data_IF_541934759905
#
_entry.id   IF_541934759905
#
_cell.length_a   1.000
_cell.length_b   1.000
_cell.length_c   1.000
_cell.angle_alpha   90.00
_cell.angle_beta   90.00
_cell.angle_gamma   90.00
#
_symmetry.space_group_name_H-M   'P 1'
#
loop_
_entity.id
_entity.type
_entity.pdbx_description
1 polymer ?
#
# COMPACT_ATOMS: atom_id res chain seq x y z
N UNK A 1 -2.44 -5.44 7.93
CA UNK A 1 -3.15 -4.90 6.82
C UNK A 1 -4.41 -5.22 6.03
N UNK A 2 -5.15 -4.00 5.70
CA UNK A 2 -5.91 -4.25 4.87
C UNK A 2 -5.89 -4.50 3.42
N UNK A 3 -6.95 -5.71 3.21
CA UNK A 3 -6.09 -5.87 1.16
C UNK A 3 -6.81 -5.08 0.50
N UNK A 4 -7.85 -4.30 0.60
CA UNK A 4 -8.40 -3.82 -0.10
C UNK A 4 -7.66 -2.08 -0.08
N UNK A 5 -7.41 -1.77 1.00
CA UNK A 5 -6.69 -0.01 0.97
C UNK A 5 -5.75 -0.56 0.34
N UNK A 6 -4.56 -1.74 0.42
CA UNK A 6 -3.45 -1.88 0.06
C UNK A 6 -3.49 -1.77 -1.86
N UNK A 7 -4.36 -2.37 -2.76
CA UNK A 7 -5.30 -2.81 -4.05
C UNK A 7 -5.34 -1.28 -4.16
N UNK A 8 -6.32 -0.28 -3.35
CA UNK A 8 -7.17 0.99 -4.17
C UNK A 8 -5.70 2.13 -4.22
N UNK A 9 -4.57 1.73 -2.94
CA UNK A 9 -3.63 2.54 -3.19
C UNK A 9 -2.97 2.86 -4.18
N UNK A 10 -2.60 1.02 -4.67
CA UNK A 10 -1.69 0.59 -5.73
C UNK A 10 -2.78 1.30 -7.09
N UNK A 11 -4.04 0.92 -7.43
CA UNK A 11 -4.33 1.25 -8.64
C UNK A 11 -4.27 2.65 -8.81
N UNK A 12 -5.03 3.64 -7.76
CA UNK A 12 -4.85 4.92 -7.76
C UNK A 12 -3.47 5.49 -8.50
N UNK A 13 -2.49 5.08 -7.52
CA UNK A 13 -0.55 5.27 -8.21
C UNK A 13 -0.92 5.05 -9.53
N UNK A 14 -1.37 3.82 -10.17
CA UNK A 14 -1.19 3.38 -11.34
C UNK A 14 -0.22 2.03 -11.72
N UNK A 15 0.09 1.27 -10.64
CA UNK A 15 1.22 0.69 -10.71
C UNK A 15 0.47 -0.90 -10.35
N UNK A 16 1.47 -1.97 -11.34
CA UNK A 16 0.93 -3.04 -11.13
C UNK A 16 1.51 -3.45 -9.93
N UNK A 17 1.10 -4.85 -9.48
CA UNK A 17 1.22 -5.60 -8.24
C UNK A 17 3.22 -6.03 -8.19
N UNK A 18 3.10 -6.25 -9.20
CA UNK A 18 5.01 -6.63 -9.71
C UNK A 18 5.62 -5.34 -9.30
N UNK A 19 5.70 -3.98 -10.13
CA UNK A 19 6.17 -3.49 -9.96
C UNK A 19 6.45 -2.38 -8.79
N UNK A 20 5.41 -2.40 -8.26
CA UNK A 20 4.68 -1.85 -6.60
C UNK A 20 6.07 -2.89 -5.71
N UNK A 21 5.89 -4.40 -5.89
CA UNK A 21 6.21 -4.74 -4.95
C UNK A 21 8.41 -4.14 -5.11
N UNK A 22 8.56 -4.63 -6.37
CA UNK A 22 10.24 -3.93 -6.50
C UNK A 22 10.61 -2.56 -6.18
N UNK A 23 9.59 -1.50 -6.24
CA UNK A 23 9.82 -0.08 -6.16
C UNK A 23 9.91 -0.20 -4.38
N UNK A 24 8.76 -1.23 -3.76
CA UNK A 24 9.14 -1.48 -1.81
C UNK A 24 10.14 -2.45 -1.68
N UNK A 25 11.43 -2.90 -2.23
CA UNK A 25 12.56 -3.86 -2.30
C UNK A 25 12.28 -4.87 -2.07
N UNK A 26 10.76 -5.50 -2.49
CA UNK A 26 11.15 -7.13 -3.08
C UNK A 26 11.39 -7.36 -3.78
N UNK A 27 12.17 -8.63 -3.67
CA UNK A 27 12.95 -9.04 -5.04
C UNK A 27 11.94 -9.30 -6.28
N UNK A 28 12.86 -9.06 -7.16
CA UNK A 28 12.40 -9.08 -8.41
C UNK A 28 11.34 -10.62 -9.15
N UNK A 29 11.94 -11.70 -8.63
CA UNK A 29 11.57 -13.11 -8.74
C UNK A 29 10.13 -13.21 -8.25
N UNK A 30 9.99 -12.98 -6.74
CA UNK A 30 8.97 -12.94 -5.78
C UNK A 30 7.50 -12.01 -6.21
N UNK A 31 8.14 -10.79 -6.57
CA UNK A 31 7.41 -9.23 -6.25
C UNK A 31 5.66 -9.80 -6.56
N UNK A 32 5.66 -10.05 -7.84
CA UNK A 32 4.28 -10.22 -8.36
C UNK A 32 3.52 -11.13 -7.30
N UNK A 33 4.05 -11.92 -7.42
CA UNK A 33 3.65 -13.13 -6.10
C UNK A 33 3.26 -12.99 -4.47
N UNK A 34 4.19 -12.29 -4.11
CA UNK A 34 3.87 -11.89 -2.76
C UNK A 34 2.92 -10.69 -2.97
N UNK A 35 2.87 -9.58 -3.70
CA UNK A 35 1.81 -8.57 -3.49
C UNK A 35 0.12 -9.26 -3.77
N UNK A 36 0.23 -9.96 -4.93
CA UNK A 36 -1.16 -11.05 -5.26
C UNK A 36 -1.61 -11.37 -3.35
N UNK A 37 -0.67 -12.06 -2.93
CA UNK A 37 -0.41 -12.37 -1.82
C UNK A 37 -1.61 -11.27 -0.78
N UNK A 38 -0.61 -10.30 -0.80
CA UNK A 38 -1.04 -9.56 0.16
C UNK A 38 -2.43 -8.56 0.19
N UNK A 39 -2.73 -8.55 -1.33
CA UNK A 39 -3.69 -8.34 -1.82
C UNK A 39 -5.16 -8.90 -2.08
N UNK A 40 -5.09 -10.07 -2.25
CA UNK A 40 -5.82 -11.26 -1.26
C UNK A 40 -5.59 -11.37 0.02
N UNK A 41 -5.08 -11.11 1.05
CA UNK A 41 -5.09 -11.23 2.43
C UNK A 41 -4.64 -12.51 3.16
N UNK A 42 -3.76 -13.83 1.85
CA UNK A 42 -3.22 -14.35 2.49
C UNK A 42 -2.22 -14.28 3.46
N UNK A 43 -1.42 -13.60 3.00
CA UNK A 43 -0.14 -12.78 3.98
C UNK A 43 -0.13 -11.50 4.02
N UNK A 44 0.06 -11.14 5.32
CA UNK A 44 0.22 -9.99 5.84
C UNK A 44 1.92 -9.52 5.79
N UNK A 45 1.96 -8.03 5.36
CA UNK A 45 3.55 -7.78 5.40
C UNK A 45 3.36 -7.20 6.36
N UNK A 46 4.75 -7.46 6.97
CA UNK A 46 5.44 -6.78 8.67
C UNK A 46 5.64 -5.16 7.79
N UNK A 47 5.19 -4.23 9.41
CA UNK A 47 5.12 -3.20 9.31
C UNK A 47 6.20 -2.42 8.71
N UNK A 48 7.81 -3.07 8.31
CA UNK A 48 8.93 -2.04 7.52
C UNK A 48 8.28 -2.10 6.69
N UNK A 49 7.73 -3.36 5.71
CA UNK A 49 7.27 -3.44 4.77
C UNK A 49 5.77 -2.71 3.91
N UNK A 50 5.18 -2.35 5.03
CA UNK A 50 3.86 -1.62 5.31
C UNK A 50 4.25 -0.09 4.89
N UNK A 51 5.20 -0.11 5.73
CA UNK A 51 5.95 1.70 5.83
C UNK A 51 6.75 1.96 4.18
N UNK A 52 7.10 0.79 3.76
CA UNK A 52 8.21 0.74 2.19
C UNK A 52 6.93 1.16 0.82
N UNK A 53 6.30 0.08 0.99
CA UNK A 53 4.72 0.43 0.33
C UNK A 53 3.87 1.68 0.33
N UNK A 54 4.40 2.25 1.62
CA UNK A 54 3.30 3.44 1.57
C UNK A 54 4.10 4.76 1.23
N UNK A 55 5.26 4.48 1.40
CA UNK A 55 6.37 5.27 0.75
C UNK A 55 6.44 5.77 -0.87
N UNK A 56 6.17 4.28 -1.40
CA UNK A 56 6.05 4.06 -2.67
C UNK A 56 4.62 4.48 -3.44
N UNK A 57 3.75 4.56 -2.32
CA UNK A 57 2.67 4.96 -2.75
C UNK A 57 2.31 6.40 -2.13
N UNK A 58 2.85 6.83 -1.87
CA UNK A 58 2.78 8.48 -1.61
C UNK A 58 1.45 8.43 -0.58
N UNK A 59 1.09 7.87 0.82
CA UNK A 59 0.36 7.52 1.64
C UNK A 59 0.76 7.25 3.04
N UNK A 60 0.03 7.68 3.82
CA UNK A 60 0.15 7.31 5.02
C UNK A 60 0.07 6.38 5.21
N UNK A 61 1.34 5.29 6.05
CA UNK A 61 1.18 4.06 6.82
C UNK A 61 -0.43 3.48 7.24
N UNK A 62 -0.45 4.60 7.87
CA UNK A 62 -1.68 4.10 8.68
C UNK A 62 -2.77 4.34 8.01
N UNK A 63 -3.09 4.79 6.69
CA UNK A 63 -3.79 4.16 5.57
C UNK A 63 -4.44 2.79 5.31
N UNK A 64 -3.72 1.93 5.55
CA UNK A 64 -3.12 0.20 5.18
C UNK A 64 -4.22 -0.41 6.32
N UNK A 65 -4.53 0.35 7.70
CA UNK A 65 -5.31 -0.26 8.67
C UNK A 65 -6.53 0.90 8.88
N UNK A 66 -6.81 1.61 8.46
CA UNK A 66 -8.13 2.28 8.47
C UNK A 66 -8.99 1.63 8.16
N UNK A 67 -10.09 0.79 9.04
CA UNK A 67 -11.48 -0.12 8.84
C UNK A 67 -12.42 1.01 7.83
N UNK A 68 -12.81 2.41 9.00
CA UNK A 68 -13.72 3.11 8.49
C UNK A 68 -13.07 3.87 7.03
N UNK A 69 -14.27 4.19 6.25
CA UNK A 69 -14.20 4.08 4.55
C UNK A 69 -13.85 5.82 4.87
N UNK A 70 -14.43 6.45 6.01
CA UNK A 70 -14.23 8.14 5.94
C UNK A 70 -12.69 8.61 6.51
N UNK A 71 -12.52 7.65 7.54
CA UNK A 71 -11.19 7.83 7.95
C UNK A 71 -10.45 7.67 7.23
N UNK A 72 -10.29 6.56 6.48
CA UNK A 72 -9.39 6.32 5.45
C UNK A 72 -9.31 7.50 4.56
N UNK A 73 -10.45 8.32 4.08
CA UNK A 73 -10.36 9.51 2.69
C UNK A 73 -9.91 10.95 3.99
N UNK A 74 -10.32 10.73 5.05
CA UNK A 74 -9.34 12.01 6.07
C UNK A 74 -7.83 11.36 6.09
N UNK A 75 -7.40 10.39 5.96
CA UNK A 75 -5.83 10.24 6.42
C UNK A 75 -5.38 10.45 5.15
N UNK A 76 -5.78 10.51 3.89
CA UNK A 76 -5.31 10.54 2.09
C UNK A 76 -5.04 12.25 2.16
N UNK A 77 -6.18 12.66 2.38
CA UNK A 77 -6.30 14.50 2.59
C UNK A 77 -5.47 14.98 3.16
N UNK A 78 -5.09 14.42 4.57
CA UNK A 78 -4.17 15.14 5.52
C UNK A 78 -3.04 14.93 4.72
N UNK A 79 -2.26 13.86 3.93
CA UNK A 79 -1.36 13.75 2.92
C UNK A 79 -0.95 14.41 2.18
N UNK A 80 -2.10 14.82 1.23
CA UNK A 80 -2.13 15.58 0.10
C UNK A 80 -1.86 17.18 0.65
N UNK A 81 -2.03 17.59 1.92
CA UNK A 81 -1.79 18.77 2.45
C UNK A 81 -0.43 19.42 3.16
N UNK A 82 0.32 18.15 3.02
CA UNK A 82 1.36 18.43 3.64
C UNK A 82 2.79 18.27 2.56
N UNK A 83 2.12 18.55 1.06
CA UNK A 83 3.41 18.24 -0.07
C UNK A 83 3.42 19.48 -0.38
N UNK A 84 2.81 20.82 0.03
CA UNK A 84 2.16 22.16 -1.15
C UNK A 84 3.33 22.75 0.25
#
# INVERSE_FOLDING_TARGET
MLPHRLKAARLKAGLSQERLGILAGIDEATASARMNQYERGIHTPDFALACRLASVLHVPACYFYAVEDDLAEMILGYSESQEK
#
